data_IF_630948142346
#
_entry.id   IF_630948142346
#
_cell.length_a   1.000
_cell.length_b   1.000
_cell.length_c   1.000
_cell.angle_alpha   90.00
_cell.angle_beta   90.00
_cell.angle_gamma   90.00
#
_symmetry.space_group_name_H-M   'P 1'
#
loop_
_entity.id
_entity.type
_entity.pdbx_description
1 polymer ?
#
# COMPACT_ATOMS: atom_id res chain seq x y z
N UNK A 1 -9.12 -5.22 14.32
CA UNK A 1 -8.98 -5.30 13.39
C UNK A 1 -8.78 -4.17 12.35
N UNK A 2 -7.99 -3.50 12.06
CA UNK A 2 -7.92 -2.62 10.78
C UNK A 2 -8.44 -2.47 9.29
N UNK A 3 -9.06 -3.48 9.10
CA UNK A 3 -9.71 -3.93 7.96
C UNK A 3 -10.97 -4.27 7.64
N UNK A 4 -11.34 -2.54 6.27
CA UNK A 4 -12.65 -1.89 6.18
C UNK A 4 -12.94 -2.72 4.84
N UNK A 5 -13.79 -2.93 4.90
CA UNK A 5 -14.74 -3.74 3.50
C UNK A 5 -14.82 -2.18 2.55
N UNK A 6 -15.04 -2.14 1.31
CA UNK A 6 -15.96 -1.17 0.91
C UNK A 6 -16.45 -1.50 -0.65
N UNK A 7 -17.90 -1.16 -0.53
CA UNK A 7 -18.77 -1.96 -1.99
C UNK A 7 -18.47 -3.27 -1.95
N UNK A 8 -18.42 -3.94 -0.90
CA UNK A 8 -18.24 -5.75 -1.27
C UNK A 8 -17.04 -6.37 -1.18
N UNK A 9 -16.20 -4.97 -1.71
CA UNK A 9 -14.38 -5.74 -1.50
C UNK A 9 -13.76 -5.32 -0.24
N UNK A 10 -13.23 -6.40 0.36
CA UNK A 10 -12.29 -6.47 1.64
C UNK A 10 -10.86 -6.17 1.31
N UNK A 11 -9.99 -6.22 2.23
CA UNK A 11 -8.60 -6.17 2.09
C UNK A 11 -7.90 -7.90 2.04
N UNK A 12 -7.56 -8.40 1.28
CA UNK A 12 -6.93 -9.62 1.35
C UNK A 12 -5.70 -9.50 1.79
N UNK A 13 -4.98 -10.23 3.05
CA UNK A 13 -4.15 -10.36 4.00
C UNK A 13 -3.34 -11.62 3.68
N UNK A 14 -1.87 -11.83 3.46
CA UNK A 14 -1.34 -13.10 3.16
C UNK A 14 -1.08 -13.79 5.20
N UNK A 15 -1.61 -14.56 5.40
CA UNK A 15 -0.87 -15.07 6.65
C UNK A 15 -0.16 -14.48 7.15
N UNK A 16 1.57 -14.83 6.53
CA UNK A 16 2.66 -14.06 6.83
C UNK A 16 2.92 -12.65 6.74
N UNK A 17 1.94 -11.59 6.25
CA UNK A 17 2.19 -10.29 6.44
C UNK A 17 1.92 -10.01 7.64
N UNK A 18 2.65 -8.60 7.78
CA UNK A 18 2.61 -8.07 9.35
C UNK A 18 1.39 -7.09 8.82
N UNK A 19 0.59 -6.56 9.54
CA UNK A 19 -0.35 -5.60 9.89
C UNK A 19 -0.17 -4.75 11.11
N UNK A 20 0.31 -3.64 11.28
CA UNK A 20 0.34 -3.04 12.80
C UNK A 20 -1.14 -2.53 12.81
N UNK A 21 -1.64 -2.87 14.23
CA UNK A 21 -2.81 -1.95 14.89
C UNK A 21 -3.34 -1.27 14.54
N UNK A 22 -2.42 -0.35 14.45
CA UNK A 22 -3.38 1.58 14.29
C UNK A 22 -2.79 1.75 12.77
N UNK A 23 -2.61 0.97 11.85
CA UNK A 23 -2.97 0.52 10.13
C UNK A 23 -4.15 0.76 9.62
N UNK A 24 -4.58 1.28 8.82
CA UNK A 24 -5.67 0.96 8.28
C UNK A 24 -5.94 0.52 6.75
N UNK A 25 -6.38 -0.40 6.51
CA UNK A 25 -6.58 -0.99 5.16
C UNK A 25 -8.09 -1.09 4.80
N UNK A 26 -8.51 0.11 3.46
CA UNK A 26 -10.25 0.02 3.25
C UNK A 26 -10.10 -0.68 1.81
N UNK A 27 -10.89 -1.32 1.18
CA UNK A 27 -11.52 -1.72 -0.11
C UNK A 27 -10.38 -2.79 -0.31
N UNK A 28 -10.49 -3.05 -2.13
CA UNK A 28 -9.74 -3.69 -2.53
C UNK A 28 -7.98 -3.59 -2.34
N UNK A 29 -7.60 -4.26 -1.33
CA UNK A 29 -6.09 -4.25 -1.25
C UNK A 29 -5.69 -5.36 -0.93
N UNK A 30 -4.71 -5.62 -1.72
CA UNK A 30 -4.14 -7.32 -2.09
C UNK A 30 -2.45 -6.90 -0.90
N UNK A 31 -2.50 -7.92 0.04
CA UNK A 31 -0.82 -7.06 0.75
C UNK A 31 -0.55 -9.10 0.78
N UNK A 32 0.72 -9.12 0.18
CA UNK A 32 1.21 -10.82 -0.48
C UNK A 32 2.33 -11.21 0.61
N UNK A 33 2.70 -12.16 0.39
CA UNK A 33 3.65 -12.46 1.67
C UNK A 33 4.62 -12.09 2.53
N UNK A 34 5.06 -12.03 3.39
CA UNK A 34 6.12 -11.54 3.60
C UNK A 34 5.96 -9.54 3.84
N UNK A 35 5.23 -9.29 3.67
CA UNK A 35 5.04 -7.79 3.23
C UNK A 35 4.74 -7.44 4.89
N UNK A 36 5.07 -6.14 4.94
CA UNK A 36 4.66 -5.02 6.13
C UNK A 36 3.92 -3.81 5.91
N UNK A 37 2.71 -3.36 6.60
CA UNK A 37 1.91 -2.16 7.12
C UNK A 37 2.31 -1.45 8.60
N UNK A 38 2.83 -0.77 8.79
CA UNK A 38 3.16 -0.17 10.00
C UNK A 38 2.66 0.62 10.48
N UNK A 39 2.34 1.25 11.65
CA UNK A 39 2.06 2.10 12.36
C UNK A 39 1.31 3.47 11.77
N UNK A 40 0.19 3.71 11.70
CA UNK A 40 -0.60 4.82 11.34
C UNK A 40 -0.68 5.16 9.42
N UNK A 41 -0.35 4.17 9.20
CA UNK A 41 0.20 4.16 7.74
C UNK A 41 -1.83 3.89 7.38
N UNK A 42 -1.78 4.33 5.90
CA UNK A 42 -3.23 4.42 5.77
C UNK A 42 -3.55 3.45 4.05
N UNK A 43 -3.84 2.21 3.62
CA UNK A 43 -3.90 2.04 2.06
C UNK A 43 -5.69 2.16 2.02
N UNK A 44 -5.72 2.71 0.69
CA UNK A 44 -7.43 3.33 0.50
C UNK A 44 -7.64 2.96 -0.81
N UNK A 45 -8.46 1.44 -1.11
CA UNK A 45 -8.62 0.79 -2.38
C UNK A 45 -9.58 1.43 -2.58
N UNK A 46 -10.39 2.47 -2.81
CA UNK A 46 -11.63 2.60 -2.88
C UNK A 46 -12.26 2.99 -4.40
N UNK A 47 -11.44 3.19 -5.38
CA UNK A 47 -11.23 2.80 -6.83
C UNK A 47 -10.83 1.58 -7.40
N UNK A 48 -9.60 1.59 -7.67
CA UNK A 48 -8.77 1.16 -8.49
C UNK A 48 -7.97 -0.15 -7.48
N UNK A 49 -7.82 -1.44 -7.57
CA UNK A 49 -6.79 -1.63 -6.22
C UNK A 49 -5.50 -1.39 -5.94
N UNK A 50 -5.19 -1.63 -4.50
CA UNK A 50 -3.78 -1.37 -4.43
C UNK A 50 -3.13 -3.11 -4.03
N UNK A 51 -1.68 -3.36 -4.84
CA UNK A 51 -1.19 -4.44 -4.17
C UNK A 51 0.02 -3.96 -3.90
N UNK A 52 0.01 -4.87 -2.21
CA UNK A 52 1.26 -4.68 -1.37
C UNK A 52 2.17 -6.45 -1.80
N UNK A 53 3.06 -6.12 -2.60
CA UNK A 53 3.79 -7.60 -3.73
C UNK A 53 4.77 -7.61 -1.97
N UNK A 54 5.21 -9.14 -2.68
CA UNK A 54 5.55 -10.14 -1.70
C UNK A 54 6.92 -9.27 -1.16
N UNK A 55 7.00 -9.35 0.50
CA UNK A 55 8.24 -8.60 0.82
C UNK A 55 8.58 -6.77 0.76
N UNK A 56 7.56 -6.21 0.48
CA UNK A 56 7.24 -4.92 0.16
C UNK A 56 6.99 -4.44 1.53
N UNK A 57 7.20 -3.09 1.94
CA UNK A 57 7.20 -2.74 3.66
C UNK A 57 6.13 -1.08 2.94
N UNK A 58 5.71 -0.73 3.80
CA UNK A 58 4.78 0.78 3.80
C UNK A 58 5.01 0.79 5.43
N UNK A 59 5.77 2.24 5.47
CA UNK A 59 6.31 2.28 6.70
C UNK A 59 4.97 3.39 7.24
N UNK A 60 5.81 4.10 8.82
CA UNK A 60 5.32 4.66 9.51
C UNK A 60 4.22 5.88 8.81
N UNK A 61 3.17 6.11 9.08
CA UNK A 61 2.42 7.11 8.59
C UNK A 61 2.08 7.79 7.21
N UNK A 62 2.70 6.41 6.26
CA UNK A 62 2.58 6.84 4.88
C UNK A 62 1.12 6.47 4.26
N UNK A 63 0.58 6.82 3.50
CA UNK A 63 -0.54 7.23 2.61
C UNK A 63 -0.28 6.35 0.75
N UNK A 64 -1.08 5.01 1.04
CA UNK A 64 -1.33 4.58 -0.48
C UNK A 64 -2.57 4.89 -0.80
N UNK A 65 -2.95 5.51 -2.11
CA UNK A 65 -4.11 5.21 -2.49
C UNK A 65 -4.51 5.33 -4.34
N UNK A 66 -5.44 4.25 -4.12
CA UNK A 66 -5.44 4.04 -6.10
C UNK A 66 -6.61 5.52 -6.65
N UNK A 67 -6.87 5.51 -7.85
CA UNK A 67 -7.56 6.49 -8.32
C UNK A 67 -8.68 5.55 -9.54
N UNK A 68 -9.41 5.64 -10.20
CA UNK A 68 -10.41 5.28 -10.49
C UNK A 68 -9.47 4.81 -12.04
N UNK A 69 -8.83 5.60 -12.47
CA UNK A 69 -7.61 4.79 -13.82
C UNK A 69 -6.75 4.06 -13.50
N UNK A 70 -5.56 4.52 -12.13
CA UNK A 70 -4.08 4.41 -11.91
C UNK A 70 -4.60 3.43 -10.68
N UNK A 71 -4.24 2.15 -10.93
CA UNK A 71 -3.80 1.07 -9.62
C UNK A 71 -2.65 1.88 -9.44
N UNK A 72 -2.87 1.45 -7.85
CA UNK A 72 -1.13 1.54 -7.31
C UNK A 72 -0.97 0.36 -6.88
N UNK A 73 0.69 0.09 -6.74
CA UNK A 73 1.42 -0.91 -6.91
C UNK A 73 2.35 -0.65 -6.22
N UNK A 74 2.90 -1.16 -5.03
CA UNK A 74 4.23 -1.09 -4.39
C UNK A 74 5.08 -2.74 -4.77
N UNK A 75 6.10 -2.72 -5.46
CA UNK A 75 6.28 -3.87 -6.07
C UNK A 75 7.19 -4.37 -4.99
N UNK A 76 7.48 -6.10 -5.22
CA UNK A 76 8.61 -6.53 -4.53
C UNK A 76 9.58 -6.24 -3.81
N UNK A 77 9.20 -6.25 -2.82
CA UNK A 77 10.94 -6.14 -1.64
C UNK A 77 11.19 -4.26 -2.12
N UNK A 78 9.83 -3.63 -2.50
CA UNK A 78 10.09 -2.41 -2.44
C UNK A 78 9.69 -1.47 -1.10
N UNK A 79 10.56 -0.61 -0.94
CA UNK A 79 10.35 0.00 0.74
C UNK A 79 9.72 1.81 0.15
N UNK A 80 8.28 1.96 1.51
CA UNK A 80 8.21 3.45 1.29
C UNK A 80 8.29 3.65 2.14
N UNK A 81 9.01 4.55 2.75
CA UNK A 81 9.98 4.89 3.80
C UNK A 81 8.58 5.65 4.74
N UNK A 82 8.57 6.50 5.80
CA UNK A 82 8.32 7.31 6.44
C UNK A 82 7.32 8.44 6.07
N UNK A 83 5.93 8.63 6.24
CA UNK A 83 5.00 9.99 5.44
C UNK A 83 5.26 10.34 4.43
N UNK A 84 5.27 9.02 3.37
CA UNK A 84 5.26 9.36 1.96
C UNK A 84 3.42 9.05 1.74
N UNK A 85 3.63 9.86 0.40
CA UNK A 85 2.57 9.51 -0.42
C UNK A 85 2.51 9.20 -1.65
N UNK A 86 2.00 8.15 -2.04
CA UNK A 86 2.05 6.97 -3.44
C UNK A 86 0.39 6.99 -3.94
N UNK A 87 0.27 7.72 -5.27
CA UNK A 87 -0.70 7.82 -5.52
C UNK A 87 -0.88 7.50 -6.50
N UNK A 88 -1.92 6.27 -7.37
CA UNK A 88 -1.81 5.70 -8.31
C UNK A 88 -0.91 5.49 -9.25
N UNK A 89 0.14 5.24 -8.68
CA UNK A 89 1.95 4.87 -9.43
C UNK A 89 2.26 3.58 -8.72
N UNK A 90 3.04 3.01 -9.84
CA UNK A 90 3.39 1.56 -9.90
C UNK A 90 5.35 1.50 -8.94
N UNK A 91 5.44 1.12 -8.19
CA UNK A 91 6.81 1.13 -7.79
C UNK A 91 7.48 -0.05 -8.22
N UNK A 92 8.13 0.09 -8.66
CA UNK A 92 9.15 -1.33 -9.21
C UNK A 92 9.71 -2.16 -8.36
N UNK A 93 10.56 -3.13 -8.33
CA UNK A 93 10.98 -4.23 -7.39
C UNK A 93 12.31 -3.72 -6.63
N UNK A 94 12.02 -3.69 -5.77
CA UNK A 94 13.46 -3.75 -4.23
C UNK A 94 13.28 -1.82 -4.34
N UNK A 95 12.83 -1.00 -5.15
CA UNK A 95 12.99 0.82 -5.11
C UNK A 95 12.64 0.85 -3.61
N UNK A 96 13.39 2.05 -3.50
CA UNK A 96 12.90 2.76 -2.08
C UNK A 96 12.65 4.23 -2.22
N UNK A 97 11.15 4.35 -1.63
CA UNK A 97 10.50 5.93 -1.82
C UNK A 97 11.57 5.93 -0.33
N UNK A 98 12.15 7.71 -0.25
CA UNK A 98 12.36 8.07 1.02
C UNK A 98 11.64 8.88 1.91
N UNK A 99 11.65 8.95 2.82
CA UNK A 99 11.13 10.30 3.47
C UNK A 99 9.83 11.18 3.03
N UNK A 100 9.05 11.77 3.63
CA UNK A 100 8.06 12.14 3.02
C UNK A 100 8.30 12.63 1.83
N UNK A 101 8.29 11.21 0.45
CA UNK A 101 8.17 11.82 -0.82
C UNK A 101 6.96 10.88 -1.06
N UNK A 102 6.94 11.99 -2.19
CA UNK A 102 5.34 12.00 -3.18
C UNK A 102 5.26 11.33 -4.49
N UNK A 103 4.30 10.85 -4.49
CA UNK A 103 4.77 9.85 -5.84
C UNK A 103 3.42 9.51 -6.63
N UNK A 104 3.35 10.49 -7.73
CA UNK A 104 1.74 10.78 -8.24
C UNK A 104 1.10 9.83 -9.28
N UNK A 105 -0.04 9.97 -9.90
CA UNK A 105 -0.62 9.56 -10.90
C UNK A 105 0.33 8.89 -12.72
N UNK A 106 -0.22 7.97 -12.57
CA UNK A 106 0.83 7.27 -13.72
C UNK A 106 2.37 7.44 -13.69
N UNK A 107 2.74 7.14 -12.60
CA UNK A 107 4.39 7.53 -12.11
C UNK A 107 4.99 6.15 -12.46
N UNK A 108 5.75 5.56 -12.63
CA UNK A 108 6.57 4.56 -13.18
C UNK A 108 7.77 4.52 -12.24
N UNK A 109 8.39 4.21 -11.29
CA UNK A 109 9.67 4.09 -10.56
C UNK A 109 10.18 2.81 -10.78
#
# INVERSE_FOLDING_TARGET
MPLYSFEGKSPRVHPSAFIAPTATLVGEVVVEEHASVWYNAVIRADFAPVFIRAGANVQDGSVIHSTPVWRTEVGPGATVAHVCVIHGAVLGEECLIANAAVVLDGAKI
#
